data_IF_890221036378
#
_entry.id   IF_890221036378
#
_cell.length_a   1.000
_cell.length_b   1.000
_cell.length_c   1.000
_cell.angle_alpha   90.00
_cell.angle_beta   90.00
_cell.angle_gamma   90.00
#
_symmetry.space_group_name_H-M   'P 1'
#
loop_
_entity.id
_entity.type
_entity.pdbx_description
1 polymer ?
#
# COMPACT_ATOMS: atom_id res chain seq x y z
N UNK A 1 -2.46 -5.22 10.45
CA UNK A 1 -3.13 -4.27 9.53
C UNK A 1 -4.73 -5.36 9.61
N UNK A 2 -5.99 -4.80 9.47
CA UNK A 2 -6.67 -6.11 9.96
C UNK A 2 -7.41 -5.80 7.96
N UNK A 3 -7.49 -7.30 8.13
CA UNK A 3 -8.19 -8.09 6.72
C UNK A 3 -7.04 -7.39 5.51
N UNK A 4 -5.73 -7.19 5.19
CA UNK A 4 -4.91 -6.64 4.57
C UNK A 4 -4.88 -7.87 3.20
N UNK A 5 -4.33 -9.17 4.29
CA UNK A 5 -4.55 -10.49 3.52
C UNK A 5 -5.24 -10.71 2.65
N UNK A 6 -6.54 -10.36 2.85
CA UNK A 6 -7.91 -10.99 2.63
C UNK A 6 -7.69 -9.75 0.90
N UNK A 7 -7.97 -8.51 1.18
CA UNK A 7 -7.71 -7.80 -0.35
C UNK A 7 -6.65 -7.89 -0.78
N UNK A 8 -5.28 -8.24 -0.05
CA UNK A 8 -4.40 -8.32 -0.82
C UNK A 8 -4.68 -9.70 -1.94
N UNK A 9 -5.30 -10.82 -1.47
CA UNK A 9 -5.52 -11.88 -2.25
C UNK A 9 -5.23 -12.16 -3.90
N UNK A 10 -6.36 -11.09 -4.45
CA UNK A 10 -7.11 -10.65 -5.14
C UNK A 10 -5.28 -10.26 -6.51
N UNK A 11 -4.58 -10.00 -5.43
CA UNK A 11 -2.94 -9.31 -6.50
C UNK A 11 -2.67 -10.27 -7.05
N UNK A 12 -2.80 -12.17 -6.10
CA UNK A 12 -1.81 -12.97 -6.77
C UNK A 12 -2.18 -13.50 -7.50
N UNK A 13 -3.39 -13.88 -8.63
CA UNK A 13 -3.69 -13.66 -10.30
C UNK A 13 -3.02 -12.96 -11.21
N UNK A 14 -2.57 -11.47 -10.67
CA UNK A 14 -2.65 -10.27 -11.54
C UNK A 14 -0.64 -10.08 -11.51
N UNK A 15 0.15 -10.94 -10.40
CA UNK A 15 1.66 -10.81 -10.09
C UNK A 15 2.51 -12.10 -10.66
N UNK A 16 1.17 -13.41 -10.83
CA UNK A 16 1.95 -14.32 -11.45
C UNK A 16 2.66 -14.55 -12.68
N UNK A 17 3.68 -15.14 -13.34
CA UNK A 17 4.47 -15.08 -14.53
C UNK A 17 3.89 -15.26 -15.61
N UNK A 18 2.33 -16.60 -15.26
CA UNK A 18 1.14 -16.38 -16.39
C UNK A 18 0.38 -14.96 -16.96
N UNK A 19 0.48 -14.09 -15.87
CA UNK A 19 -0.16 -12.92 -16.09
C UNK A 19 0.56 -11.91 -17.17
N UNK A 20 2.21 -12.06 -17.29
CA UNK A 20 3.10 -11.41 -18.04
C UNK A 20 2.60 -11.99 -19.74
N UNK A 21 1.89 -13.13 -19.82
CA UNK A 21 1.38 -13.64 -21.04
C UNK A 21 0.13 -13.65 -21.19
N UNK A 22 -0.80 -13.26 -20.41
CA UNK A 22 -2.59 -13.18 -20.15
C UNK A 22 -2.44 -12.52 -19.43
N UNK A 23 -2.53 -11.23 -19.25
CA UNK A 23 -2.76 -10.21 -18.30
C UNK A 23 -4.30 -10.34 -17.92
N UNK A 24 -5.13 -10.80 -16.53
CA UNK A 24 -6.33 -10.67 -16.25
C UNK A 24 -7.31 -9.48 -16.63
N UNK A 25 -8.56 -9.57 -17.26
CA UNK A 25 -8.97 -8.40 -17.51
C UNK A 25 -9.37 -7.75 -15.98
N UNK A 26 -9.11 -6.21 -15.73
CA UNK A 26 -9.54 -5.48 -14.83
C UNK A 26 -11.28 -5.67 -14.37
N UNK A 27 -11.62 -5.53 -13.57
CA UNK A 27 -12.84 -5.97 -12.46
C UNK A 27 -13.08 -5.23 -11.63
N UNK A 28 -14.40 -5.04 -11.78
CA UNK A 28 -14.84 -3.69 -10.18
C UNK A 28 -14.55 -4.89 -9.09
N UNK A 29 -14.13 -5.80 -8.91
CA UNK A 29 -13.65 -6.71 -7.96
C UNK A 29 -11.86 -6.00 -7.09
N UNK A 30 -11.91 -6.03 -8.30
CA UNK A 30 -9.87 -5.33 -8.61
C UNK A 30 -9.98 -4.30 -8.17
N UNK A 31 -11.06 -3.24 -8.67
CA UNK A 31 -11.36 -2.13 -8.30
C UNK A 31 -11.67 -1.50 -6.65
N UNK A 32 -12.09 -2.60 -6.33
CA UNK A 32 -12.68 -2.38 -4.40
C UNK A 32 -11.82 -3.23 -3.67
N UNK A 33 -10.87 -3.77 -4.29
CA UNK A 33 -9.84 -4.54 -3.44
C UNK A 33 -8.99 -3.81 -3.02
N UNK A 34 -8.51 -3.15 -4.67
CA UNK A 34 -7.44 -1.85 -4.44
C UNK A 34 -7.53 -0.75 -3.26
N UNK A 35 -8.91 -0.37 -3.56
CA UNK A 35 -9.32 0.80 -2.87
C UNK A 35 -9.42 0.28 -1.40
N UNK A 36 -10.09 -0.87 -0.80
CA UNK A 36 -10.09 -0.67 0.41
C UNK A 36 -8.35 -1.02 0.60
N UNK A 37 -7.70 -1.42 -0.02
CA UNK A 37 -6.22 -1.49 0.79
C UNK A 37 -5.95 -0.10 0.77
N UNK A 38 -6.01 1.42 0.02
CA UNK A 38 -5.79 2.16 -0.03
C UNK A 38 -6.34 3.39 0.97
N UNK A 39 -7.94 2.95 1.55
CA UNK A 39 -8.14 3.37 2.56
C UNK A 39 -7.52 2.51 4.04
N UNK A 40 -7.21 1.33 4.18
CA UNK A 40 -6.64 0.70 4.99
C UNK A 40 -5.11 1.42 5.41
N UNK A 41 -4.35 1.69 4.38
CA UNK A 41 -2.90 2.35 4.10
C UNK A 41 -3.18 3.61 4.90
N UNK A 42 -3.96 4.72 4.68
CA UNK A 42 -4.39 5.51 4.95
C UNK A 42 -5.07 6.26 6.09
N UNK A 43 -5.27 4.99 6.75
CA UNK A 43 -6.19 4.92 7.96
C UNK A 43 -5.05 5.37 9.13
N UNK A 44 -5.66 5.43 10.64
CA UNK A 44 -5.40 5.55 11.85
C UNK A 44 -4.58 4.05 12.53
N UNK A 45 -5.04 3.01 11.59
CA UNK A 45 -4.25 1.24 11.76
C UNK A 45 -3.05 1.46 11.19
N UNK A 46 -2.97 1.99 10.51
CA UNK A 46 -1.09 2.46 9.51
C UNK A 46 -0.42 4.10 9.72
N UNK A 47 -0.96 4.55 10.61
CA UNK A 47 -0.79 6.05 10.47
C UNK A 47 -0.73 6.21 11.77
N UNK A 48 0.27 7.04 12.01
CA UNK A 48 0.72 7.47 13.73
C UNK A 48 0.90 8.91 13.48
N UNK A 49 -0.17 9.83 14.67
CA UNK A 49 0.20 10.96 14.45
C UNK A 49 1.19 11.41 15.14
N UNK A 50 2.45 12.12 14.98
CA UNK A 50 3.60 13.02 15.73
C UNK A 50 2.97 14.20 16.47
N UNK A 51 3.19 14.07 17.85
CA UNK A 51 2.73 15.16 18.79
C UNK A 51 4.29 15.77 18.32
N UNK A 52 4.46 17.51 18.05
CA UNK A 52 5.47 18.01 17.70
C UNK A 52 6.00 18.42 18.92
N UNK A 53 5.19 19.14 19.71
CA UNK A 53 5.83 19.65 21.25
C UNK A 53 6.11 18.75 22.52
N UNK A 54 5.77 17.27 22.26
CA UNK A 54 5.55 16.24 23.12
C UNK A 54 6.24 15.09 22.09
N UNK A 55 7.22 14.64 21.79
CA UNK A 55 7.18 13.45 20.79
C UNK A 55 7.40 12.54 21.50
N UNK A 56 7.58 12.24 22.59
CA UNK A 56 8.06 11.41 23.42
C UNK A 56 9.37 10.75 23.18
N UNK A 57 9.46 9.10 22.98
CA UNK A 57 10.58 8.53 22.87
C UNK A 57 10.17 7.89 21.16
N UNK A 58 8.70 8.30 20.50
CA UNK A 58 8.57 8.19 18.74
C UNK A 58 10.46 8.92 18.35
N UNK A 59 10.14 7.71 17.23
CA UNK A 59 11.38 8.30 16.15
C UNK A 59 11.03 8.30 14.72
N UNK A 60 11.43 9.46 14.31
CA UNK A 60 11.26 9.12 12.64
C UNK A 60 12.41 8.77 11.76
N UNK A 61 12.09 7.75 11.23
CA UNK A 61 12.89 7.23 9.87
C UNK A 61 12.33 7.57 8.41
N UNK A 62 13.73 8.17 7.77
CA UNK A 62 13.33 8.34 6.62
C UNK A 62 13.85 7.85 5.13
N UNK A 63 12.48 6.96 4.65
CA UNK A 63 13.08 6.23 3.34
C UNK A 63 12.95 6.68 2.01
N UNK A 64 13.51 6.91 1.32
CA UNK A 64 13.82 7.80 0.07
C UNK A 64 14.04 6.63 -0.99
N UNK A 65 13.56 6.87 -2.15
CA UNK A 65 13.98 5.63 -3.24
C UNK A 65 13.42 6.75 -4.62
N UNK A 66 14.26 6.92 -5.74
CA UNK A 66 14.60 7.80 -7.08
C UNK A 66 14.35 6.67 -8.09
N UNK A 67 13.72 7.07 -9.13
CA UNK A 67 13.64 6.81 -10.20
C UNK A 67 14.35 7.57 -11.36
N UNK A 68 14.12 7.37 -12.61
CA UNK A 68 14.98 7.97 -13.85
C UNK A 68 13.77 9.68 -13.83
N UNK A 69 12.51 9.19 -13.56
CA UNK A 69 10.96 9.98 -13.66
C UNK A 69 11.22 11.16 -12.28
N UNK A 70 11.07 10.22 -10.89
CA UNK A 70 10.29 11.35 -9.89
C UNK A 70 10.97 10.06 -8.65
N UNK A 71 11.08 11.13 -8.05
CA UNK A 71 11.28 10.69 -6.10
C UNK A 71 10.10 10.11 -5.40
N UNK A 72 10.27 9.29 -4.72
CA UNK A 72 9.41 9.21 -3.48
C UNK A 72 9.88 8.92 -2.45
N UNK A 73 9.34 9.11 -1.01
CA UNK A 73 9.63 8.77 0.41
C UNK A 73 8.48 8.12 1.38
N UNK A 74 9.01 7.68 2.56
CA UNK A 74 8.18 7.15 3.12
C UNK A 74 9.11 7.50 5.14
#
# INVERSE_FOLDING_TARGET
LPALAEHARILTPLTTKAAELAFPLWSAEHERAFNAIKELVTSPHCLTTIDHDNPGDNKIFLTCDVSDYRTGAV
#
